data_IF_481380041230
#
_entry.id   IF_481380041230
#
_cell.length_a   1.000
_cell.length_b   1.000
_cell.length_c   1.000
_cell.angle_alpha   90.00
_cell.angle_beta   90.00
_cell.angle_gamma   90.00
#
_symmetry.space_group_name_H-M   'P 1'
#
loop_
_entity.id
_entity.type
_entity.pdbx_description
1 polymer ?
#
# COMPACT_ATOMS: atom_id res chain seq x y z
N UNK A 1 21.41 -19.58 26.99
CA UNK A 1 19.86 -19.30 26.77
C UNK A 1 19.45 -19.26 25.44
N UNK A 2 18.98 -20.32 24.95
CA UNK A 2 18.57 -20.10 23.54
C UNK A 2 17.27 -18.92 23.36
N UNK A 3 18.54 -17.92 22.24
CA UNK A 3 16.90 -16.77 21.73
C UNK A 3 16.53 -17.50 21.10
N UNK A 4 15.11 -17.45 21.09
CA UNK A 4 13.56 -17.92 20.26
C UNK A 4 13.70 -16.73 19.10
N UNK A 5 14.44 -17.34 18.10
CA UNK A 5 14.02 -16.92 16.92
C UNK A 5 13.18 -16.52 16.07
N UNK A 6 11.85 -16.62 16.88
CA UNK A 6 10.26 -16.13 16.67
C UNK A 6 10.25 -14.89 17.13
N UNK A 7 10.62 -14.51 18.28
CA UNK A 7 11.30 -13.48 19.24
C UNK A 7 11.82 -12.20 18.57
N UNK A 8 13.08 -12.84 17.92
CA UNK A 8 14.15 -11.97 17.40
C UNK A 8 13.40 -11.15 15.83
N UNK A 9 12.98 -12.48 15.03
CA UNK A 9 12.03 -11.98 14.09
C UNK A 9 10.81 -10.82 13.93
N UNK A 10 10.26 -10.74 14.92
CA UNK A 10 8.97 -10.51 15.71
C UNK A 10 9.68 -8.71 15.88
N UNK A 11 11.00 -8.77 17.10
CA UNK A 11 10.80 -7.77 17.57
C UNK A 11 11.80 -6.70 16.10
N UNK A 12 12.31 -7.54 15.30
CA UNK A 12 12.99 -6.84 13.98
C UNK A 12 11.64 -6.45 13.01
N UNK A 13 10.92 -7.19 13.04
CA UNK A 13 9.26 -6.70 12.08
C UNK A 13 8.82 -5.36 13.16
N UNK A 14 9.11 -5.42 13.73
CA UNK A 14 8.49 -4.31 14.77
C UNK A 14 9.22 -3.03 14.39
N UNK A 15 10.45 -2.81 14.82
CA UNK A 15 11.41 -2.41 14.53
C UNK A 15 11.37 -1.12 12.91
N UNK A 16 11.31 -2.56 12.52
CA UNK A 16 11.19 -2.13 10.88
C UNK A 16 9.75 -1.12 10.80
N UNK A 17 8.67 -2.06 11.06
CA UNK A 17 7.51 -1.70 10.91
C UNK A 17 7.08 -0.10 11.36
N UNK A 18 7.61 0.29 12.74
CA UNK A 18 7.74 1.66 13.41
C UNK A 18 8.64 2.90 13.06
N UNK A 19 9.34 2.51 11.94
CA UNK A 19 10.39 3.21 11.56
C UNK A 19 9.54 3.80 10.03
N UNK A 20 8.62 2.98 9.11
CA UNK A 20 7.76 3.01 8.48
C UNK A 20 6.68 3.82 8.51
N UNK A 21 6.20 3.91 9.19
CA UNK A 21 5.01 4.08 9.78
C UNK A 21 4.79 5.39 10.38
N UNK A 22 5.87 5.72 11.74
CA UNK A 22 6.08 6.66 12.15
C UNK A 22 6.75 8.04 11.86
N UNK A 23 7.60 7.88 10.76
CA UNK A 23 7.90 8.62 9.61
C UNK A 23 6.92 8.79 8.43
N UNK A 24 6.81 10.03 8.58
CA UNK A 24 5.66 10.37 6.89
C UNK A 24 7.24 10.08 6.17
N UNK A 25 7.45 8.89 5.44
CA UNK A 25 8.31 8.63 4.46
C UNK A 25 8.40 9.50 3.76
N UNK A 26 6.84 10.23 2.97
CA UNK A 26 6.61 10.77 2.28
C UNK A 26 6.07 12.06 2.53
N UNK A 27 6.85 13.16 1.55
CA UNK A 27 5.96 14.57 2.09
C UNK A 27 4.49 14.31 0.89
N UNK A 28 3.79 14.46 1.50
CA UNK A 28 2.00 14.61 0.60
C UNK A 28 1.35 13.30 1.08
N UNK A 29 1.32 12.60 1.09
CA UNK A 29 0.78 10.99 1.53
C UNK A 29 1.66 10.37 2.59
N UNK A 30 0.30 9.71 3.20
CA UNK A 30 0.49 9.03 4.41
C UNK A 30 0.91 7.03 3.61
N UNK A 31 1.80 6.72 4.28
CA UNK A 31 1.34 5.05 3.60
C UNK A 31 0.68 4.35 2.81
N UNK A 32 -0.41 3.89 3.53
CA UNK A 32 -1.84 4.06 3.19
C UNK A 32 -2.85 4.62 2.26
N UNK A 33 -2.03 6.21 2.26
CA UNK A 33 -2.98 6.97 0.95
C UNK A 33 -1.86 6.21 -0.42
N UNK A 34 -0.55 6.31 -0.21
CA UNK A 34 0.17 5.56 -1.45
C UNK A 34 -0.33 4.17 -1.62
N UNK A 35 -0.65 3.37 -1.07
CA UNK A 35 -1.06 1.68 -1.27
C UNK A 35 -2.12 1.76 -2.27
N UNK A 36 -3.53 2.84 -1.38
CA UNK A 36 -4.39 2.72 -2.19
C UNK A 36 -4.46 3.45 -3.44
N UNK A 37 -3.60 4.76 -3.46
CA UNK A 37 -3.10 5.19 -4.81
C UNK A 37 -2.64 4.88 -5.81
N UNK A 38 -1.76 3.66 -5.70
CA UNK A 38 -0.85 2.59 -6.95
C UNK A 38 -2.12 1.70 -7.01
N UNK A 39 -2.83 1.27 -6.12
CA UNK A 39 -3.87 0.39 -6.54
C UNK A 39 -4.89 0.77 -7.72
N UNK A 40 -5.25 2.29 -7.50
CA UNK A 40 -6.43 3.12 -8.41
C UNK A 40 -5.25 3.08 -9.68
N UNK A 41 -4.10 3.81 -9.67
CA UNK A 41 -3.46 4.17 -10.63
C UNK A 41 -3.06 2.92 -11.84
N UNK A 42 -2.54 1.29 -10.99
CA UNK A 42 -2.28 0.52 -11.56
C UNK A 42 -3.75 -0.10 -12.69
N UNK A 43 -4.56 0.11 -12.05
CA UNK A 43 -6.18 -0.56 -12.31
C UNK A 43 -6.56 0.71 -13.36
N UNK A 44 -6.39 1.88 -13.61
CA UNK A 44 -6.55 2.59 -14.48
C UNK A 44 -5.43 2.26 -16.02
N UNK A 45 -4.38 1.87 -16.00
CA UNK A 45 -3.46 1.49 -17.04
C UNK A 45 -3.62 -0.05 -17.15
N UNK A 46 -4.10 -0.78 -16.33
CA UNK A 46 -4.35 -2.36 -16.71
C UNK A 46 -6.04 -2.52 -17.63
N UNK A 47 -6.79 -1.93 -16.68
CA UNK A 47 -8.26 -1.81 -17.11
C UNK A 47 -9.20 -0.68 -16.68
N UNK A 48 -8.84 0.40 -17.64
CA UNK A 48 -9.17 1.43 -17.55
C UNK A 48 -10.84 1.73 -17.76
N UNK A 49 -11.94 0.84 -17.98
CA UNK A 49 -13.29 0.25 -18.21
C UNK A 49 -13.54 -0.08 -17.05
N UNK A 50 -12.86 -0.86 -15.95
CA UNK A 50 -13.14 -1.14 -14.80
C UNK A 50 -12.80 -0.26 -13.67
N UNK A 51 -13.53 0.78 -13.41
CA UNK A 51 -12.77 1.32 -12.38
C UNK A 51 -12.52 0.74 -10.97
N UNK A 52 -11.97 0.88 -10.68
CA UNK A 52 -12.29 0.46 -8.39
C UNK A 52 -13.24 1.04 -7.88
N UNK A 53 -13.78 0.22 -7.11
CA UNK A 53 -15.06 0.89 -5.77
C UNK A 53 -14.26 0.21 -4.84
N UNK A 54 -14.59 1.03 -3.71
CA UNK A 54 -14.65 1.33 -2.30
C UNK A 54 -14.27 -0.56 -1.51
N UNK A 55 -15.30 -1.14 -1.88
CA UNK A 55 -15.55 -1.88 -1.79
C UNK A 55 -14.36 -3.49 -2.47
N UNK A 56 -14.04 -3.05 -3.37
CA UNK A 56 -12.64 -4.08 -3.97
C UNK A 56 -11.63 -3.55 -3.08
N UNK A 57 -11.02 -1.98 -3.01
CA UNK A 57 -10.05 -1.47 -1.81
C UNK A 57 -10.00 -2.67 -0.96
N UNK A 58 -11.30 -2.17 -0.21
CA UNK A 58 -11.04 -3.07 0.73
C UNK A 58 -10.31 -4.78 1.30
N UNK A 59 -10.89 -5.58 0.06
CA UNK A 59 -10.59 -6.67 -0.27
C UNK A 59 -9.35 -6.78 -0.35
N UNK A 60 -8.53 -5.95 -1.50
CA UNK A 60 -7.25 -5.96 -1.63
C UNK A 60 -6.56 -5.31 -0.55
N UNK A 61 -6.75 -4.36 0.33
CA UNK A 61 -6.12 -4.51 1.33
C UNK A 61 -6.25 -4.80 2.93
N UNK A 62 -7.20 -5.67 2.88
CA UNK A 62 -7.99 -5.98 4.18
C UNK A 62 -8.31 -4.78 5.30
N UNK A 63 -8.39 -3.84 4.69
CA UNK A 63 -9.14 -2.58 5.45
C UNK A 63 -10.52 -2.75 5.67
N UNK A 64 -10.57 -2.72 7.19
CA UNK A 64 -11.92 -2.34 7.00
C UNK A 64 -12.85 -0.79 6.82
N UNK A 65 -14.04 -0.97 6.45
CA UNK A 65 -14.89 -0.11 5.68
C UNK A 65 -15.08 1.67 6.22
N UNK A 66 -15.19 1.70 7.37
CA UNK A 66 -14.96 2.74 8.21
C UNK A 66 -13.03 3.49 8.21
N UNK A 67 -12.23 2.65 7.86
CA UNK A 67 -10.73 3.14 7.88
C UNK A 67 -10.12 3.44 6.58
N UNK A 68 -11.32 2.44 5.64
CA UNK A 68 -10.87 3.09 4.10
C UNK A 68 -11.94 3.98 3.58
N UNK A 69 -13.31 4.24 4.17
CA UNK A 69 -13.95 5.55 3.93
C UNK A 69 -13.10 7.05 4.53
N UNK A 70 -12.67 7.05 5.94
CA UNK A 70 -11.98 7.83 6.26
C UNK A 70 -11.08 8.35 5.62
N UNK A 71 -9.65 7.26 4.42
CA UNK A 71 -8.70 7.76 4.20
C UNK A 71 -9.07 7.82 2.54
N UNK A 72 -10.03 7.58 1.95
CA UNK A 72 -10.72 8.25 0.56
C UNK A 72 -11.45 9.35 0.76
N UNK A 73 -11.76 9.95 2.27
CA UNK A 73 -12.26 11.14 2.36
C UNK A 73 -11.55 12.05 2.81
N UNK A 74 -10.77 11.69 2.94
CA UNK A 74 -8.70 12.20 3.28
C UNK A 74 -8.20 12.41 1.67
N UNK A 75 -8.67 11.84 1.04
CA UNK A 75 -7.77 11.96 -0.31
C UNK A 75 -9.17 13.19 -1.21
N UNK A 76 -10.28 12.68 -1.14
CA UNK A 76 -10.70 13.80 -1.81
C UNK A 76 -10.88 15.04 -1.64
N UNK A 77 -9.97 15.11 0.35
CA UNK A 77 -10.39 16.69 0.82
C UNK A 77 -9.27 17.14 0.31
N UNK A 78 -7.71 16.28 0.08
CA UNK A 78 -6.97 17.09 -0.87
C UNK A 78 -6.64 17.57 -2.40
N UNK A 79 -8.15 16.75 -2.48
CA UNK A 79 -7.78 16.87 -4.11
C UNK A 79 -7.06 16.05 -5.15
N UNK A 80 -6.79 15.22 -4.39
CA UNK A 80 -5.93 14.00 -5.00
C UNK A 80 -7.17 12.44 -5.68
N UNK A 81 -8.69 12.60 -5.36
CA UNK A 81 -9.55 11.91 -5.50
C UNK A 81 -10.91 12.33 -5.61
N UNK A 82 -11.21 11.82 -7.29
CA UNK A 82 -12.79 11.78 -7.59
C UNK A 82 -13.93 10.43 -7.41
N UNK A 83 -14.69 10.68 -6.64
CA UNK A 83 -16.07 9.31 -6.89
C UNK A 83 -16.66 10.11 -8.05
N UNK A 84 -17.00 9.18 -8.51
CA UNK A 84 -18.40 8.97 -9.58
C UNK A 84 -19.15 8.14 -9.70
N UNK A 85 -20.20 8.03 -9.49
CA UNK A 85 -21.37 7.31 -9.41
C UNK A 85 -21.26 6.31 -10.97
N UNK A 86 -21.49 5.46 -11.22
CA UNK A 86 -21.96 4.51 -12.56
C UNK A 86 -22.69 4.74 -13.33
N UNK A 87 -22.90 5.00 -14.52
CA UNK A 87 -24.11 5.46 -15.23
C UNK A 87 -24.96 4.33 -15.66
N UNK A 88 -24.28 2.59 -15.48
CA UNK A 88 -25.28 1.72 -15.55
C UNK A 88 -26.08 1.18 -14.36
N UNK A 89 -24.67 1.09 -12.71
CA UNK A 89 -25.29 0.64 -11.61
C UNK A 89 -25.56 2.02 -10.48
N UNK A 90 -26.32 2.38 -10.78
CA UNK A 90 -25.90 3.99 -9.81
C UNK A 90 -25.95 3.45 -8.49
N UNK A 91 -26.23 2.12 -7.93
CA UNK A 91 -25.32 1.62 -6.72
C UNK A 91 -24.20 1.53 -6.35
N UNK A 92 -23.11 1.64 -7.45
CA UNK A 92 -21.81 1.53 -7.75
C UNK A 92 -20.88 2.85 -7.52
N UNK A 93 -20.41 2.79 -7.20
CA UNK A 93 -19.20 4.36 -6.91
C UNK A 93 -18.12 3.86 -7.66
N UNK A 94 -17.64 4.46 -8.52
CA UNK A 94 -16.14 4.45 -8.74
C UNK A 94 -15.06 5.30 -8.25
N UNK A 95 -13.90 4.92 -8.48
CA UNK A 95 -12.82 5.31 -8.02
C UNK A 95 -11.80 6.00 -8.69
N UNK A 96 -11.45 7.39 -8.45
CA UNK A 96 -10.21 8.05 -9.51
C UNK A 96 -9.92 9.06 -8.91
N UNK A 97 -8.25 8.70 -9.52
CA UNK A 97 -7.00 9.48 -8.91
C UNK A 97 -7.34 11.00 -10.05
N UNK A 98 -7.83 11.70 -9.29
CA UNK A 98 -6.98 13.11 -9.97
C UNK A 98 -5.79 13.05 -10.89
N UNK A 99 -5.04 14.30 -11.34
CA UNK A 99 -4.31 14.62 -11.72
C UNK A 99 -3.08 14.87 -10.92
N UNK A 100 -3.29 15.84 -9.78
CA UNK A 100 -2.89 16.31 -8.79
C UNK A 100 -2.69 14.99 -7.89
N UNK A 101 -3.72 14.43 -7.87
CA UNK A 101 -3.27 12.85 -6.83
C UNK A 101 -2.38 11.73 -7.90
N UNK A 102 -2.47 11.80 -9.17
CA UNK A 102 -1.41 10.86 -9.52
C UNK A 102 -0.10 12.00 -9.47
N UNK A 103 0.36 12.93 -9.39
CA UNK A 103 1.25 13.84 -9.16
C UNK A 103 1.78 13.64 -8.03
N UNK A 104 1.03 13.51 -7.01
CA UNK A 104 1.23 13.44 -5.35
C UNK A 104 1.84 12.00 -5.31
N UNK A 105 1.22 10.64 -5.97
CA UNK A 105 1.54 9.57 -5.73
C UNK A 105 3.17 9.86 -6.71
N UNK A 106 3.24 10.12 -7.69
CA UNK A 106 4.32 9.85 -8.30
C UNK A 106 5.79 10.12 -7.25
N UNK A 107 5.51 11.60 -6.84
CA UNK A 107 6.64 11.91 -6.36
C UNK A 107 6.50 11.21 -5.16
N UNK A 108 5.79 10.66 -4.13
CA UNK A 108 5.85 9.94 -3.13
C UNK A 108 6.53 8.64 -3.53
N UNK A 109 6.26 8.13 -4.22
CA UNK A 109 6.93 6.93 -5.13
C UNK A 109 8.26 7.00 -5.71
N UNK A 110 8.74 8.43 -5.71
CA UNK A 110 10.11 8.58 -5.97
C UNK A 110 11.19 8.64 -4.57
N UNK A 111 10.48 9.52 -3.57
CA UNK A 111 10.78 9.63 -2.36
C UNK A 111 10.91 8.14 -1.56
N UNK A 112 10.47 7.41 -2.03
CA UNK A 112 10.28 6.01 -1.21
C UNK A 112 11.48 4.97 -2.08
N UNK A 113 11.41 5.35 -3.43
CA UNK A 113 12.55 4.77 -4.30
C UNK A 113 13.89 5.15 -3.81
N UNK A 114 14.06 6.36 -3.47
CA UNK A 114 15.82 6.37 -3.42
C UNK A 114 16.15 5.98 -2.25
N UNK A 115 15.08 5.82 -1.04
CA UNK A 115 15.06 5.21 0.48
C UNK A 115 16.05 4.02 0.19
N UNK A 116 14.92 2.89 -0.84
CA UNK A 116 14.88 1.91 -1.42
C UNK A 116 16.45 1.54 -1.90
N UNK A 117 17.02 2.31 -2.57
CA UNK A 117 17.38 2.92 -4.05
C UNK A 117 19.28 2.84 -2.97
N UNK A 118 19.03 3.79 -1.87
CA UNK A 118 20.11 3.55 -0.62
C UNK A 118 19.91 2.33 0.24
N UNK A 119 18.97 1.58 0.39
CA UNK A 119 19.05 0.37 1.11
C UNK A 119 20.24 -0.65 0.57
N UNK A 120 19.41 -0.36 -1.04
CA UNK A 120 20.00 -1.81 -2.10
C UNK A 120 21.80 -1.46 -2.38
N UNK A 121 21.69 -0.32 -2.34
CA UNK A 121 23.67 0.09 -2.15
C UNK A 121 24.39 -0.65 -1.70
N UNK A 122 23.98 -0.25 0.19
CA UNK A 122 24.10 -0.22 1.21
C UNK A 122 24.66 -1.94 1.25
N UNK A 123 23.74 -2.45 1.20
CA UNK A 123 23.39 -4.20 1.33
C UNK A 123 23.98 -4.48 -0.21
N UNK A 124 24.11 -4.46 -0.75
CA UNK A 124 24.11 -4.77 -2.28
C UNK A 124 23.30 -5.84 -3.02
N UNK A 125 23.04 -5.62 -4.37
CA UNK A 125 21.91 -6.01 -4.84
C UNK A 125 21.55 -7.82 -5.19
N UNK A 126 22.69 -8.44 -4.62
CA UNK A 126 22.37 -9.96 -4.52
C UNK A 126 21.83 -10.11 -3.35
N UNK A 127 21.97 -9.74 -1.97
CA UNK A 127 21.37 -10.05 -0.50
C UNK A 127 19.74 -8.58 -0.80
N UNK A 128 19.90 -8.05 -1.62
CA UNK A 128 18.63 -7.26 -2.04
C UNK A 128 17.21 -7.92 -2.75
N UNK A 129 17.75 -9.04 -3.84
CA UNK A 129 17.31 -9.94 -4.35
C UNK A 129 17.07 -10.93 -3.69
N UNK A 130 17.72 -11.63 -2.99
CA UNK A 130 17.21 -12.77 -1.58
C UNK A 130 16.31 -12.02 -0.87
N UNK A 131 16.51 -10.35 -0.11
CA UNK A 131 15.44 -10.12 0.90
C UNK A 131 14.35 -10.29 0.34
N UNK A 132 14.26 -9.76 -1.24
CA UNK A 132 12.76 -9.46 -2.12
C UNK A 132 11.43 -10.86 -2.17
N UNK A 133 12.54 -11.84 -2.16
CA UNK A 133 12.28 -13.62 -2.46
C UNK A 133 11.62 -13.80 -0.91
N UNK A 134 12.35 -13.95 -0.14
CA UNK A 134 11.97 -14.22 1.66
C UNK A 134 10.82 -13.11 1.81
N UNK A 135 10.75 -12.25 1.93
CA UNK A 135 9.51 -10.94 2.28
C UNK A 135 8.32 -11.69 1.15
N UNK A 136 8.61 -11.80 0.23
CA UNK A 136 7.38 -12.57 -0.92
C UNK A 136 6.95 -14.09 -0.06
N UNK A 137 8.15 -15.06 -0.17
CA UNK A 137 7.33 -16.23 0.74
C UNK A 137 6.41 -15.94 2.28
N UNK A 138 7.53 -15.20 2.78
CA UNK A 138 6.67 -14.47 4.09
C UNK A 138 5.39 -14.12 4.28
N UNK A 139 5.09 -13.29 3.13
CA UNK A 139 4.17 -12.97 3.26
C UNK A 139 2.49 -13.72 2.02
N UNK A 140 3.25 -14.91 1.89
CA UNK A 140 2.87 -16.07 1.13
C UNK A 140 2.47 -16.73 2.95
N UNK A 141 3.23 -17.27 3.33
CA UNK A 141 3.02 -17.81 4.99
C UNK A 141 2.06 -17.09 5.84
N UNK A 142 2.25 -15.63 5.66
CA UNK A 142 0.94 -14.95 6.48
C UNK A 142 -0.35 -15.00 6.10
N UNK A 143 -0.28 -14.46 4.90
CA UNK A 143 -2.00 -14.83 4.36
C UNK A 143 -2.78 -16.28 4.56
N UNK A 144 -1.74 -17.17 4.42
CA UNK A 144 -2.27 -18.76 4.61
C UNK A 144 -2.74 -19.17 5.98
N UNK A 145 -1.50 -18.68 7.00
CA UNK A 145 -2.17 -18.78 8.07
C UNK A 145 -3.12 -17.85 8.80
N UNK A 146 -3.12 -16.68 8.57
CA UNK A 146 -4.49 -16.01 8.15
C UNK A 146 -5.87 -16.35 7.71
N UNK A 147 -5.57 -17.16 6.98
CA UNK A 147 -7.17 -17.69 6.19
C UNK A 147 -7.57 -18.98 6.89
N UNK A 148 -6.08 -19.52 7.69
CA UNK A 148 -7.10 -20.64 8.01
C UNK A 148 -7.58 -20.55 9.77
N UNK A 149 -7.28 -18.80 10.09
CA UNK A 149 -8.10 -18.81 11.28
C UNK A 149 -8.53 -18.29 11.61
N UNK A 150 -9.60 -17.81 10.33
CA UNK A 150 -11.07 -17.43 9.92
C UNK A 150 -12.22 -18.48 10.15
#
# INVERSE_FOLDING_TARGET
>A
MEVDTGEELLRAWLELAAIIWNRRMVSGMTFNEAVVSNLLLHRKQQNPAQPMTATELCEKTNMRKSQMNQLLGSLEKQGYLLRKRSETDRRQIYLFLTENGETAYHMSHRQSRELIDAVVKTMGEDKARELTQELGDICGIIQDELAQRQ
#
